data_IF_577243103052
#
_entry.id   IF_577243103052
#
_cell.length_a   1.000
_cell.length_b   1.000
_cell.length_c   1.000
_cell.angle_alpha   90.00
_cell.angle_beta   90.00
_cell.angle_gamma   90.00
#
_symmetry.space_group_name_H-M   'P 1'
#
loop_
_entity.id
_entity.type
_entity.pdbx_description
1 polymer ?
#
# COMPACT_ATOMS: atom_id res chain seq x y z
N UNK A 1 -1.11 -4.88 6.93
CA UNK A 1 0.04 -3.82 5.83
C UNK A 1 -0.79 -3.66 4.60
N UNK A 2 -0.53 -2.36 4.35
CA UNK A 2 -0.94 -1.68 2.95
C UNK A 2 0.21 -1.24 2.56
N UNK A 3 0.41 -1.71 1.28
CA UNK A 3 1.53 -1.42 0.10
C UNK A 3 1.06 -0.58 -1.06
N UNK A 4 0.64 1.09 -1.49
CA UNK A 4 0.63 1.88 -2.14
C UNK A 4 1.86 2.10 -3.29
N UNK A 5 1.78 2.51 -4.31
CA UNK A 5 2.83 2.30 -5.58
C UNK A 5 2.14 3.07 -6.33
N UNK A 6 2.78 4.18 -7.13
CA UNK A 6 3.26 4.62 -8.63
C UNK A 6 3.25 3.50 -9.76
N UNK A 7 2.30 3.84 -10.45
CA UNK A 7 2.97 2.36 -11.72
C UNK A 7 3.36 3.44 -13.31
N UNK A 8 4.47 2.94 -13.23
CA UNK A 8 5.01 3.59 -14.71
C UNK A 8 6.03 4.41 -13.94
N UNK A 9 6.10 4.79 -12.75
CA UNK A 9 6.77 5.97 -12.03
C UNK A 9 8.51 6.26 -12.70
N UNK A 10 9.14 5.09 -13.26
CA UNK A 10 10.44 5.24 -13.79
C UNK A 10 10.27 5.96 -15.26
N UNK A 11 9.10 5.16 -16.08
CA UNK A 11 8.78 6.11 -17.17
C UNK A 11 8.14 7.37 -17.03
N UNK A 12 8.00 7.88 -16.01
CA UNK A 12 7.17 9.11 -15.78
C UNK A 12 8.68 10.15 -15.43
N UNK A 13 9.54 9.42 -14.40
CA UNK A 13 10.55 10.65 -13.84
C UNK A 13 11.72 10.55 -15.15
N UNK A 14 11.98 9.68 -16.29
CA UNK A 14 12.03 10.46 -17.76
C UNK A 14 11.82 11.07 -18.50
N UNK A 15 10.61 11.40 -18.31
CA UNK A 15 9.84 12.52 -18.74
C UNK A 15 9.68 13.84 -18.71
N UNK A 16 8.89 13.64 -16.98
CA UNK A 16 9.17 15.36 -16.29
C UNK A 16 10.18 15.83 -16.02
N UNK A 17 10.54 16.80 -15.47
CA UNK A 17 11.79 17.99 -14.76
C UNK A 17 11.40 17.17 -13.55
N UNK A 18 12.61 17.11 -12.56
CA UNK A 18 12.83 16.76 -10.94
C UNK A 18 11.53 17.21 -9.81
N UNK A 19 11.53 18.70 -10.21
CA UNK A 19 10.12 19.73 -9.78
C UNK A 19 8.83 19.08 -9.93
N UNK A 20 8.61 18.86 -11.03
CA UNK A 20 7.30 18.60 -11.27
C UNK A 20 6.75 17.15 -10.42
N UNK A 21 7.83 16.10 -10.64
CA UNK A 21 7.68 14.98 -9.86
C UNK A 21 7.83 15.18 -8.66
N UNK A 22 8.27 15.99 -8.05
CA UNK A 22 8.43 16.37 -6.51
C UNK A 22 6.75 16.71 -6.22
N UNK A 23 6.08 17.94 -7.34
CA UNK A 23 5.12 18.26 -6.75
C UNK A 23 3.90 17.18 -6.74
N UNK A 24 4.25 15.72 -7.60
CA UNK A 24 3.46 14.70 -7.82
C UNK A 24 3.20 13.99 -6.97
N UNK A 25 4.56 13.75 -6.23
CA UNK A 25 4.34 12.63 -5.11
C UNK A 25 4.05 13.31 -3.59
N UNK A 26 4.14 14.74 -3.54
CA UNK A 26 4.11 15.36 -2.27
C UNK A 26 2.34 15.36 -2.43
N UNK A 27 1.28 15.18 -3.73
CA UNK A 27 0.46 15.63 -3.91
C UNK A 27 -0.26 13.75 -2.81
N UNK A 28 0.37 12.92 -3.90
CA UNK A 28 0.11 11.56 -3.67
C UNK A 28 0.27 10.92 -2.08
N UNK A 29 1.34 11.32 -1.53
CA UNK A 29 1.86 11.44 0.18
C UNK A 29 0.49 12.39 1.02
N UNK A 30 0.64 13.40 0.65
CA UNK A 30 -0.03 13.83 1.57
C UNK A 30 -1.94 13.53 1.56
N UNK A 31 -2.06 12.85 0.14
CA UNK A 31 -3.64 12.24 0.30
C UNK A 31 -3.56 10.73 0.84
N UNK A 32 -2.17 10.05 0.42
CA UNK A 32 -2.24 8.88 1.16
C UNK A 32 -2.14 9.33 2.69
N UNK A 33 -1.47 9.72 3.13
CA UNK A 33 -1.79 9.79 4.31
C UNK A 33 -2.12 10.72 5.33
N UNK A 34 -3.20 11.24 4.39
CA UNK A 34 -4.80 11.75 4.83
C UNK A 34 -5.72 10.83 4.95
N UNK A 35 -6.15 9.87 4.18
CA UNK A 35 -6.58 8.48 4.48
C UNK A 35 -6.31 7.64 5.37
N UNK A 36 -4.91 7.25 5.38
CA UNK A 36 -4.10 6.59 6.40
C UNK A 36 -4.65 7.00 8.12
N UNK A 37 -4.37 7.73 8.35
CA UNK A 37 -5.17 8.88 9.48
C UNK A 37 -6.46 8.96 9.72
N UNK A 38 -7.06 9.23 9.09
CA UNK A 38 -8.55 9.34 8.81
C UNK A 38 -8.79 7.82 9.35
N UNK A 39 -8.46 6.74 9.13
CA UNK A 39 -8.80 5.13 9.12
C UNK A 39 -8.30 4.66 10.33
N UNK A 40 -7.49 5.52 11.18
CA UNK A 40 -6.82 4.86 12.52
C UNK A 40 -5.28 3.60 11.94
N UNK A 41 -5.18 4.50 10.87
CA UNK A 41 -3.95 3.80 10.85
C UNK A 41 -2.26 4.57 10.77
N UNK A 42 -1.30 3.98 10.61
CA UNK A 42 0.22 4.16 11.04
C UNK A 42 0.50 4.32 9.34
N UNK A 43 1.05 5.39 9.21
CA UNK A 43 1.82 5.23 7.82
C UNK A 43 3.62 5.11 8.60
N UNK A 44 3.96 4.49 7.72
CA UNK A 44 5.50 3.58 8.31
C UNK A 44 6.49 4.33 7.79
N UNK A 45 6.54 4.32 6.04
CA UNK A 45 7.39 4.93 5.01
C UNK A 45 6.99 5.45 3.97
N UNK A 46 7.60 6.32 3.45
CA UNK A 46 7.46 6.90 2.60
C UNK A 46 8.21 7.03 1.67
N UNK A 47 9.10 6.19 0.23
CA UNK A 47 9.77 5.37 -0.23
C UNK A 47 10.07 5.66 -1.36
N UNK A 48 10.48 6.45 -2.24
CA UNK A 48 10.67 6.87 -3.73
C UNK A 48 9.04 7.30 -4.19
N UNK A 49 8.36 6.29 -4.54
CA UNK A 49 6.98 6.15 -5.04
C UNK A 49 6.18 5.58 -4.84
N UNK A 50 6.51 4.70 -3.89
CA UNK A 50 5.83 3.93 -2.46
C UNK A 50 5.23 4.52 -1.31
N UNK A 51 4.01 4.29 -0.84
CA UNK A 51 3.60 4.57 0.59
C UNK A 51 3.42 3.15 1.28
N UNK A 52 3.84 3.18 2.49
CA UNK A 52 3.68 1.99 3.50
C UNK A 52 3.01 2.32 4.83
N UNK A 53 2.06 1.64 4.74
CA UNK A 53 1.06 1.95 6.02
C UNK A 53 0.22 0.49 6.67
N UNK A 54 0.34 0.21 8.23
CA UNK A 54 -0.23 -0.60 8.84
C UNK A 54 -1.15 -0.01 9.87
N UNK A 55 -2.53 -0.78 9.60
CA UNK A 55 -3.35 -0.92 10.41
C UNK A 55 -3.68 -2.39 11.62
N UNK A 56 -4.05 -1.81 12.71
CA UNK A 56 -4.01 -2.72 14.11
C UNK A 56 -3.19 -2.38 14.93
N UNK A 57 -2.50 -0.88 15.14
CA UNK A 57 -1.50 -1.29 16.03
C UNK A 57 -1.38 0.34 16.69
N UNK A 58 -1.28 0.47 18.18
CA UNK A 58 -0.97 -0.17 18.80
C UNK A 58 -2.33 -0.23 19.39
N UNK A 59 -3.19 -0.27 18.95
CA UNK A 59 -4.73 -0.83 19.42
C UNK A 59 -4.96 -1.86 18.45
N UNK A 60 -5.69 -3.02 18.46
CA UNK A 60 -6.44 -4.07 17.61
C UNK A 60 -7.71 -3.63 17.64
N UNK A 61 -8.47 -2.98 16.67
CA UNK A 61 -9.59 -2.73 16.43
C UNK A 61 -9.88 -3.76 15.74
N UNK A 62 -10.91 -4.70 16.09
CA UNK A 62 -11.87 -6.13 15.18
C UNK A 62 -11.75 -5.72 13.56
N UNK A 63 -12.10 -4.35 13.42
CA UNK A 63 -12.17 -3.71 11.65
C UNK A 63 -10.92 -3.55 10.99
N UNK A 64 -9.60 -3.60 11.81
CA UNK A 64 -8.44 -3.63 11.10
C UNK A 64 -8.55 -3.70 9.47
N UNK A 65 -8.41 -5.01 8.90
CA UNK A 65 -8.56 -5.73 7.79
C UNK A 65 -9.24 -4.75 6.96
N UNK A 66 -10.79 -4.53 7.26
CA UNK A 66 -11.28 -3.37 6.59
C UNK A 66 -11.13 -2.06 6.12
N UNK A 67 -11.04 -1.83 7.50
CA UNK A 67 -9.96 0.07 7.66
C UNK A 67 -8.36 0.13 5.95
N UNK A 68 -7.66 -1.21 6.16
CA UNK A 68 -6.36 -1.50 5.34
C UNK A 68 -6.83 -1.17 4.00
N UNK A 69 -7.96 -2.34 3.33
CA UNK A 69 -8.94 -2.58 2.50
C UNK A 69 -9.87 -1.17 2.04
N UNK A 70 -9.96 -0.69 2.60
CA UNK A 70 -10.61 0.83 2.72
C UNK A 70 -9.80 1.69 2.25
N UNK A 71 -8.71 1.70 2.99
CA UNK A 71 -7.38 2.72 2.65
C UNK A 71 -6.79 2.99 1.19
N UNK A 72 -7.10 1.67 0.92
CA UNK A 72 -6.42 1.19 -0.39
C UNK A 72 -7.45 1.77 -1.54
N UNK A 73 -8.78 1.91 -1.47
CA UNK A 73 -9.74 1.96 -2.52
C UNK A 73 -9.40 3.42 -2.84
N UNK A 74 -9.69 4.26 -1.59
CA UNK A 74 -9.94 6.16 -0.73
C UNK A 74 -8.74 6.04 -1.57
N UNK A 75 -7.41 5.66 -1.51
CA UNK A 75 -6.48 6.29 -2.36
C UNK A 75 -6.25 6.18 -3.64
N UNK A 76 -6.78 5.23 -4.02
CA UNK A 76 -6.66 4.50 -5.57
C UNK A 76 -7.96 5.39 -6.29
N UNK A 77 -8.77 5.75 -5.61
CA UNK A 77 -9.82 6.40 -6.21
C UNK A 77 -9.38 7.85 -5.81
N UNK A 78 -9.03 8.73 -4.72
CA UNK A 78 -8.50 10.02 -4.64
C UNK A 78 -7.62 10.08 -5.85
N UNK A 79 -6.13 9.50 -6.31
CA UNK A 79 -5.29 9.74 -7.11
C UNK A 79 -5.93 10.10 -8.40
N UNK A 80 -7.01 8.62 -8.64
CA UNK A 80 -7.87 8.74 -10.21
C UNK A 80 -8.62 10.15 -10.22
N UNK A 81 -9.46 10.90 -9.16
CA UNK A 81 -10.22 11.96 -9.18
C UNK A 81 -9.57 13.00 -9.44
N UNK A 82 -7.96 12.78 -9.51
CA UNK A 82 -7.28 13.97 -9.44
C UNK A 82 -6.21 13.76 -10.88
N UNK A 83 -6.93 12.56 -12.14
CA UNK A 83 -5.85 12.55 -12.90
C UNK A 83 -6.58 13.63 -13.99
N UNK A 84 -5.97 14.32 -14.66
CA UNK A 84 -5.88 15.36 -15.82
C UNK A 84 -5.50 14.57 -17.24
N UNK A 85 -4.43 14.10 -17.32
CA UNK A 85 -3.97 13.81 -18.65
C UNK A 85 -2.79 12.31 -18.52
N UNK A 86 -2.06 12.29 -19.12
CA UNK A 86 -1.14 10.48 -19.48
C UNK A 86 -0.60 10.94 -18.63
N UNK A 87 -0.01 12.09 -17.71
CA UNK A 87 1.16 12.18 -17.15
C UNK A 87 0.65 12.28 -15.68
N UNK A 88 -0.41 11.90 -15.24
CA UNK A 88 -1.43 11.97 -14.25
C UNK A 88 -0.92 10.55 -13.35
N UNK A 89 -0.77 11.04 -12.31
CA UNK A 89 -0.32 9.65 -11.09
C UNK A 89 -1.43 8.00 -11.25
N UNK A 90 -0.99 7.02 -11.22
CA UNK A 90 -1.64 5.73 -11.38
C UNK A 90 -1.26 4.92 -10.27
N UNK A 91 -1.92 4.41 -9.40
CA UNK A 91 -1.40 3.81 -8.49
C UNK A 91 -2.07 1.96 -8.56
N UNK A 92 -1.21 1.50 -7.95
CA UNK A 92 -1.75 -0.29 -7.52
C UNK A 92 -1.37 -0.19 -5.84
N UNK A 93 -2.11 -1.24 -5.58
CA UNK A 93 -1.99 -1.15 -3.98
C UNK A 93 -2.28 -2.99 -3.35
N UNK A 94 -1.01 -3.33 -2.35
CA UNK A 94 -1.46 -4.59 -1.95
C UNK A 94 -1.62 -4.11 -0.72
N UNK A 95 -3.04 -5.27 -0.12
CA UNK A 95 -3.19 -5.39 1.45
C UNK A 95 -3.12 -7.02 1.70
N UNK A 96 -2.47 -6.86 3.02
CA UNK A 96 -2.65 -8.44 3.52
C UNK A 96 -2.40 -8.01 5.40
N UNK A 97 -3.19 -9.34 5.81
CA UNK A 97 -3.41 -9.40 6.94
C UNK A 97 -2.72 -10.95 7.85
N UNK A 98 -1.77 -10.44 8.98
CA UNK A 98 -1.04 -11.53 9.32
C UNK A 98 -0.52 -11.00 10.74
N UNK A 99 0.46 -12.23 11.06
CA UNK A 99 1.55 -11.56 12.65
C UNK A 99 2.61 -10.69 11.49
N UNK A 100 3.32 -9.68 12.36
CA UNK A 100 4.13 -9.09 12.02
C UNK A 100 4.76 -8.77 13.24
N UNK A 101 6.08 -8.50 13.43
CA UNK A 101 6.88 -7.67 14.44
C UNK A 101 6.66 -6.35 14.02
N UNK A 102 6.58 -5.45 15.40
CA UNK A 102 6.45 -4.10 15.37
C UNK A 102 7.47 -3.33 16.25
N UNK A 103 8.45 -2.51 15.69
CA UNK A 103 9.60 -2.08 16.94
C UNK A 103 10.56 -1.09 16.14
N UNK A 104 11.43 -0.63 17.06
CA UNK A 104 12.40 -0.57 16.35
C UNK A 104 14.00 -1.17 16.09
N UNK A 105 13.97 -0.89 15.03
CA UNK A 105 14.85 -2.33 14.25
C UNK A 105 16.12 -1.03 13.95
N UNK A 106 17.52 -1.51 14.28
CA UNK A 106 18.99 -0.78 13.94
C UNK A 106 19.64 -1.23 14.93
N UNK A 107 20.83 -0.36 14.96
CA UNK A 107 21.55 -0.30 15.45
C UNK A 107 22.19 0.86 16.30
N UNK A 108 22.26 1.23 18.08
CA UNK A 108 22.80 2.03 18.47
C UNK A 108 22.14 3.97 18.35
N UNK A 109 22.94 4.07 17.62
CA UNK A 109 22.49 5.53 16.92
C UNK A 109 21.67 5.25 15.65
N UNK A 110 20.97 4.53 15.06
CA UNK A 110 20.25 4.53 13.71
C UNK A 110 19.28 3.32 14.21
N UNK A 111 17.98 4.02 14.08
CA UNK A 111 16.81 3.00 14.52
C UNK A 111 15.75 3.86 13.73
N UNK A 112 14.95 2.57 13.08
CA UNK A 112 14.12 2.70 12.62
C UNK A 112 12.99 1.78 13.05
N UNK A 113 11.56 2.78 13.82
CA UNK A 113 10.61 2.33 14.08
C UNK A 113 10.18 1.63 12.45
N UNK A 114 9.62 0.21 12.64
CA UNK A 114 8.89 -0.64 11.56
C UNK A 114 8.65 -1.49 11.50
N UNK A 115 7.46 -2.27 11.01
CA UNK A 115 7.58 -3.68 10.61
C UNK A 115 8.40 -4.92 9.49
N UNK A 116 8.17 -5.86 10.39
CA UNK A 116 9.36 -6.87 9.79
C UNK A 116 8.51 -8.23 9.99
N UNK A 117 8.52 -8.94 9.21
CA UNK A 117 8.35 -9.97 8.92
C UNK A 117 7.37 -11.01 7.51
N UNK A 118 7.41 -11.87 7.43
CA UNK A 118 6.83 -12.57 5.86
C UNK A 118 6.09 -11.72 5.46
N UNK A 119 5.07 -11.80 5.71
CA UNK A 119 3.57 -10.78 5.55
C UNK A 119 4.10 -9.79 5.26
N UNK A 120 4.93 -8.73 5.50
CA UNK A 120 5.53 -7.45 5.20
C UNK A 120 6.23 -7.95 3.92
N UNK A 121 6.79 -8.84 3.69
CA UNK A 121 7.37 -9.10 1.92
C UNK A 121 6.36 -10.00 1.21
N UNK A 122 5.54 -10.44 1.78
CA UNK A 122 4.33 -10.95 1.17
C UNK A 122 3.67 -10.13 0.43
N UNK A 123 3.14 -9.10 1.05
CA UNK A 123 2.11 -8.08 0.58
C UNK A 123 2.74 -6.91 -0.34
N UNK A 124 3.93 -6.84 0.12
CA UNK A 124 5.25 -5.94 -1.23
C UNK A 124 5.47 -6.75 -2.51
N UNK A 125 4.88 -8.21 -2.10
CA UNK A 125 5.53 -8.80 -3.68
C UNK A 125 3.49 -8.92 -4.49
N UNK A 126 2.55 -8.57 -3.51
CA UNK A 126 1.55 -8.80 -4.48
C UNK A 126 0.87 -7.01 -4.84
N UNK A 127 1.19 -6.45 -4.00
CA UNK A 127 1.66 -4.75 -4.48
C UNK A 127 2.10 -4.70 -5.88
N UNK A 128 2.89 -5.52 -6.41
CA UNK A 128 4.28 -5.42 -7.43
C UNK A 128 3.55 -6.51 -7.86
N UNK A 129 2.58 -7.25 -8.26
CA UNK A 129 1.86 -7.25 -9.39
C UNK A 129 0.48 -7.13 -9.54
N UNK A 130 0.09 -5.70 -8.43
CA UNK A 130 -1.48 -5.26 -9.32
C UNK A 130 -1.38 -4.00 -10.50
N UNK A 131 -2.13 -4.15 -10.98
CA UNK A 131 -1.74 -3.24 -12.27
C UNK A 131 -2.78 -2.05 -11.73
N UNK A 132 -2.03 -0.78 -12.83
CA UNK A 132 -3.01 0.48 -12.75
C UNK A 132 -4.58 -0.17 -12.18
N UNK A 133 -4.92 0.94 -10.44
CA UNK A 133 -6.07 0.80 -10.28
C UNK A 133 -6.68 -0.36 -9.80
N UNK A 134 -5.90 -1.56 -9.40
CA UNK A 134 -5.74 -3.07 -9.46
C UNK A 134 -5.44 -2.83 -7.32
N UNK A 135 -6.60 -2.67 -6.70
CA UNK A 135 -6.23 -3.53 -5.29
C UNK A 135 -5.98 -5.14 -4.89
N UNK A 136 -5.13 -5.66 -4.56
CA UNK A 136 -4.59 -7.01 -4.36
C UNK A 136 -4.53 -7.20 -3.22
N UNK A 137 -5.48 -8.32 -2.37
CA UNK A 137 -5.81 -8.76 -0.92
C UNK A 137 -5.11 -10.22 -1.45
N UNK A 138 -4.50 -10.39 0.24
CA UNK A 138 -4.12 -11.69 0.96
C UNK A 138 -5.48 -12.35 1.15
N UNK A 139 -5.39 -14.19 0.95
CA UNK A 139 -6.73 -14.57 1.15
C UNK A 139 -7.46 -14.66 2.36
N UNK A 140 -6.14 -14.54 3.55
CA UNK A 140 -6.80 -14.07 4.66
C UNK A 140 -7.64 -12.64 5.22
N UNK A 141 -6.63 -11.97 4.40
CA UNK A 141 -7.84 -10.14 4.41
C UNK A 141 -8.86 -10.59 3.73
N UNK A 142 -9.04 -11.56 2.83
CA UNK A 142 -10.54 -11.51 1.95
C UNK A 142 -11.53 -11.98 2.88
N UNK A 143 -11.09 -13.17 3.51
CA UNK A 143 -11.85 -13.89 4.49
C UNK A 143 -12.39 -12.15 5.30
N UNK A 144 -11.37 -11.68 5.74
CA UNK A 144 -11.83 -10.58 7.08
C UNK A 144 -13.02 -10.47 6.10
N UNK A 145 -12.38 -9.24 5.31
CA UNK A 145 -13.52 -8.30 4.22
C UNK A 145 -14.70 -8.98 3.02
N UNK A 146 -15.01 -10.22 2.72
CA UNK A 146 -15.54 -10.99 2.01
C UNK A 146 -17.23 -10.49 1.66
N UNK A 147 -17.67 -9.72 2.78
CA UNK A 147 -19.00 -9.35 3.14
C UNK A 147 -19.60 -8.45 2.16
N UNK A 148 -18.10 -7.48 2.43
CA UNK A 148 -18.27 -5.82 2.21
C UNK A 148 -17.64 -5.85 0.13
N UNK A 149 -16.97 -6.79 -0.27
CA UNK A 149 -16.33 -7.09 -2.06
C UNK A 149 -17.39 -8.24 -2.46
N UNK A 150 -18.61 -8.53 -3.03
CA UNK A 150 -18.84 -9.30 -3.22
C UNK A 150 -18.41 -9.71 -4.49
N UNK A 151 -18.01 -9.06 -5.36
CA UNK A 151 -18.08 -9.14 -7.02
C UNK A 151 -16.15 -8.97 -6.96
N UNK A 152 -15.37 -9.19 -5.77
CA UNK A 152 -13.63 -9.53 -6.02
C UNK A 152 -13.49 -11.18 -6.63
N UNK A 153 -12.33 -10.75 -7.49
CA UNK A 153 -12.16 -11.72 -8.17
C UNK A 153 -10.81 -12.32 -7.78
N UNK A 154 -11.00 -13.93 -7.52
CA UNK A 154 -9.67 -14.82 -7.24
C UNK A 154 -8.85 -14.76 -8.50
N UNK A 155 -7.20 -14.23 -7.70
CA UNK A 155 -6.23 -14.80 -8.61
C UNK A 155 -5.63 -15.63 -7.74
N UNK A 156 -4.81 -16.55 -9.12
CA UNK A 156 -3.60 -17.34 -8.41
C UNK A 156 -2.07 -16.18 -8.64
N UNK A 157 -1.30 -16.08 -8.10
CA UNK A 157 -0.23 -15.45 -8.25
C UNK A 157 1.14 -16.60 -7.85
N UNK A 158 1.93 -16.66 -8.72
CA UNK A 158 3.32 -17.05 -8.76
C UNK A 158 3.93 -15.74 -7.75
N UNK A 159 4.19 -16.11 -6.39
CA UNK A 159 5.30 -14.77 -6.16
C UNK A 159 6.41 -15.67 -6.20
N UNK A 160 7.53 -14.84 -6.21
CA UNK A 160 9.06 -15.14 -6.26
C UNK A 160 9.32 -15.18 -5.31
N UNK A 161 10.43 -16.42 -4.98
CA UNK A 161 10.60 -16.63 -3.95
C UNK A 161 9.72 -17.53 -2.75
N UNK A 162 9.04 -17.69 -2.66
CA UNK A 162 7.89 -18.87 -2.02
C UNK A 162 7.57 -19.63 -2.43
N UNK A 163 7.74 -20.99 -1.48
CA UNK A 163 6.86 -22.23 -2.19
C UNK A 163 5.74 -22.66 -1.71
N UNK A 164 4.85 -22.35 -2.99
CA UNK A 164 3.55 -22.84 -2.98
C UNK A 164 2.75 -21.75 -3.39
N UNK A 165 1.60 -21.45 -4.26
CA UNK A 165 0.94 -20.33 -4.70
C UNK A 165 0.29 -19.87 -3.60
#
# INVERSE_FOLDING_TARGET
MLFADVRGFTALSERLPPDELVILLDRFYSLAAGIVFELDGTLDKMVGDQAMAFFGAPFRPEDHPQRAVQAANDILDGVAAVAEDEDSLRVGAGVGTGEAFMGNVGHEDIRDFTVIGDLVNTVARIQGAAGPGDVLVTEETFKAVAADFLHAQQRTLELKGKTGP
#
